data_IF_641534537542
#
_entry.id   IF_641534537542
#
_cell.length_a   1.000
_cell.length_b   1.000
_cell.length_c   1.000
_cell.angle_alpha   90.00
_cell.angle_beta   90.00
_cell.angle_gamma   90.00
#
_symmetry.space_group_name_H-M   'P 1'
#
loop_
_entity.id
_entity.type
_entity.pdbx_description
1 polymer ?
#
# COMPACT_ATOMS: atom_id res chain seq x y z
N UNK A 1 -6.07 -8.84 15.65
CA UNK A 1 -5.55 -8.27 14.55
C UNK A 1 -5.46 -6.71 13.95
N UNK A 2 -4.69 -5.77 13.54
CA UNK A 2 -4.15 -4.80 13.81
C UNK A 2 -4.29 -4.13 12.57
N UNK A 3 -4.90 -3.14 11.64
CA UNK A 3 -5.24 -2.72 10.57
C UNK A 3 -4.19 -3.02 9.40
N UNK A 4 -3.62 -2.76 10.03
CA UNK A 4 -1.82 -3.24 9.11
C UNK A 4 -1.90 -4.41 8.72
N UNK A 5 -2.15 -5.41 9.44
CA UNK A 5 -1.62 -6.69 9.03
C UNK A 5 -2.99 -7.28 8.11
N UNK A 6 -4.33 -6.64 8.32
CA UNK A 6 -5.36 -7.04 7.19
C UNK A 6 -4.75 -5.87 6.02
N UNK A 7 -4.36 -5.17 6.09
CA UNK A 7 -3.86 -4.68 4.88
C UNK A 7 -3.00 -5.77 4.02
N UNK A 8 -1.69 -5.64 5.33
CA UNK A 8 -0.61 -6.89 4.16
C UNK A 8 -0.86 -8.10 3.70
N UNK A 9 -2.07 -8.58 4.58
CA UNK A 9 -2.37 -10.08 4.11
C UNK A 9 -3.47 -9.84 2.88
N UNK A 10 -3.92 -8.68 2.44
CA UNK A 10 -4.87 -8.16 1.21
C UNK A 10 -3.75 -7.99 0.30
N UNK A 11 -2.85 -7.05 0.28
CA UNK A 11 -2.38 -6.91 -0.75
C UNK A 11 -1.12 -7.72 -1.10
N UNK A 12 -0.75 -8.65 -0.35
CA UNK A 12 -0.39 -10.22 -0.75
C UNK A 12 -0.99 -11.06 -1.05
N UNK A 13 -2.60 -10.99 -1.01
CA UNK A 13 -3.30 -11.97 -2.14
C UNK A 13 -3.39 -11.37 -3.13
N UNK A 14 -3.85 -9.92 -3.17
CA UNK A 14 -3.91 -9.33 -4.40
C UNK A 14 -2.80 -9.13 -5.42
N UNK A 15 -1.02 -9.51 -5.10
CA UNK A 15 -0.36 -9.43 -5.88
C UNK A 15 -0.38 -10.77 -6.33
N UNK A 16 -0.70 -12.44 -5.46
CA UNK A 16 -0.65 -13.15 -5.91
C UNK A 16 -1.99 -13.38 -7.02
N UNK A 17 -2.64 -12.70 -6.92
CA UNK A 17 -4.13 -13.15 -7.97
C UNK A 17 -4.03 -12.04 -9.17
N UNK A 18 -3.22 -11.02 -9.26
CA UNK A 18 -2.97 -10.57 -10.13
C UNK A 18 -1.49 -10.91 -11.09
N UNK A 19 -1.15 -11.76 -10.26
CA UNK A 19 0.35 -12.53 -11.24
C UNK A 19 1.61 -11.45 -11.27
N UNK A 20 1.85 -10.88 -9.87
CA UNK A 20 2.65 -9.79 -9.57
C UNK A 20 3.38 -9.86 -8.33
N UNK A 21 5.26 -10.06 -9.30
CA UNK A 21 6.24 -10.26 -8.09
C UNK A 21 6.25 -8.45 -7.15
N UNK A 22 6.29 -8.93 -5.51
CA UNK A 22 6.38 -7.58 -4.60
C UNK A 22 6.31 -8.41 -3.58
N UNK A 23 6.87 -7.29 -2.79
CA UNK A 23 7.24 -7.46 -1.43
C UNK A 23 6.80 -6.58 -0.27
N UNK A 24 5.58 -7.29 0.65
CA UNK A 24 4.68 -6.27 0.96
C UNK A 24 4.90 -6.49 2.67
N UNK A 25 5.63 -5.47 3.49
CA UNK A 25 5.68 -5.31 4.75
C UNK A 25 4.73 -4.82 5.67
N UNK A 26 4.55 -4.79 6.26
CA UNK A 26 3.86 -4.27 7.54
C UNK A 26 4.39 -3.15 8.60
N UNK A 27 4.56 -2.03 8.44
CA UNK A 27 5.31 -1.23 9.63
C UNK A 27 3.91 -0.45 10.08
N UNK A 28 4.77 0.15 11.29
CA UNK A 28 3.97 1.51 11.94
C UNK A 28 3.48 2.54 11.66
N UNK A 29 3.00 3.31 11.66
CA UNK A 29 2.69 5.32 11.03
C UNK A 29 3.93 5.77 11.64
N UNK A 30 4.19 5.71 12.82
CA UNK A 30 5.44 6.42 13.05
C UNK A 30 6.54 6.28 12.83
N UNK A 31 6.93 4.73 12.10
CA UNK A 31 8.02 4.46 11.93
C UNK A 31 8.45 4.72 10.05
N UNK A 32 6.88 4.51 9.60
CA UNK A 32 6.53 4.68 7.78
C UNK A 32 7.27 6.15 7.70
N UNK A 33 6.66 6.87 8.32
CA UNK A 33 7.10 8.37 8.04
C UNK A 33 8.84 8.46 7.26
N UNK A 34 9.98 7.93 8.05
CA UNK A 34 10.83 7.89 7.75
C UNK A 34 11.34 7.22 6.53
N UNK A 35 10.43 5.63 6.77
CA UNK A 35 11.45 4.24 6.01
C UNK A 35 11.05 4.38 4.37
N UNK A 36 9.75 5.49 4.77
CA UNK A 36 8.46 5.84 3.29
C UNK A 36 9.44 5.60 1.94
N UNK A 37 10.82 6.41 2.05
CA UNK A 37 11.11 6.69 0.44
C UNK A 37 12.23 5.25 0.25
N UNK A 38 12.13 4.32 1.03
CA UNK A 38 12.60 3.52 0.19
C UNK A 38 11.59 2.20 -0.44
N UNK A 39 10.13 2.25 -0.40
CA UNK A 39 9.38 1.67 -1.24
C UNK A 39 8.98 2.32 -2.05
N UNK A 40 8.58 1.66 -3.17
CA UNK A 40 7.90 2.34 -4.29
C UNK A 40 6.38 2.83 -4.29
N UNK A 41 5.96 2.24 -2.88
CA UNK A 41 4.17 2.13 -2.87
C UNK A 41 4.28 2.03 -1.20
N UNK A 42 3.02 2.86 -0.90
CA UNK A 42 2.57 2.64 0.51
C UNK A 42 1.14 2.99 0.42
N UNK A 43 0.78 1.84 1.60
CA UNK A 43 -0.55 1.99 1.76
C UNK A 43 -1.18 1.88 3.24
N UNK A 44 -1.81 2.74 3.08
CA UNK A 44 -2.35 3.21 4.74
C UNK A 44 -3.84 3.38 4.77
N UNK A 45 -4.65 3.83 5.60
CA UNK A 45 -6.09 4.05 5.63
C UNK A 45 -6.26 5.88 5.23
N UNK A 46 -7.32 5.95 4.89
CA UNK A 46 -7.34 7.09 4.27
C UNK A 46 -7.25 8.39 5.18
N UNK A 47 -7.31 8.27 5.84
CA UNK A 47 -6.75 9.33 6.75
C UNK A 47 -5.88 9.86 7.58
N UNK A 48 -4.59 8.58 6.80
CA UNK A 48 -3.19 9.00 7.04
C UNK A 48 -2.33 9.37 5.67
N UNK A 49 -3.25 9.15 5.06
CA UNK A 49 -2.52 9.63 3.21
C UNK A 49 -1.94 11.10 3.19
N UNK A 50 -2.48 12.17 3.65
CA UNK A 50 -0.99 13.42 4.39
C UNK A 50 -0.57 13.18 5.34
N UNK A 51 -0.15 12.16 6.10
CA UNK A 51 0.84 11.97 7.11
C UNK A 51 1.70 11.57 6.60
N UNK A 52 1.83 10.66 5.47
CA UNK A 52 2.44 9.76 5.02
C UNK A 52 3.59 11.07 3.92
N UNK A 53 4.69 11.30 3.93
CA UNK A 53 5.87 11.94 3.02
C UNK A 53 5.33 11.80 1.60
N UNK A 54 5.03 12.22 0.68
CA UNK A 54 4.48 11.95 -0.65
C UNK A 54 6.03 12.53 -1.39
N UNK A 55 6.60 11.80 -1.99
CA UNK A 55 8.09 12.09 -2.41
C UNK A 55 8.19 11.08 -3.86
N UNK A 56 9.14 10.62 -3.99
CA UNK A 56 8.88 9.67 -5.52
C UNK A 56 7.71 8.23 -4.73
N UNK A 57 7.90 7.88 -4.00
CA UNK A 57 7.15 7.00 -3.49
C UNK A 57 5.36 7.12 -3.41
N UNK A 58 4.54 6.18 -3.80
CA UNK A 58 3.25 6.97 -4.52
C UNK A 58 2.22 6.12 -2.68
N UNK A 59 1.56 7.24 -2.39
CA UNK A 59 0.72 6.29 -1.47
C UNK A 59 -0.17 6.74 -1.54
N UNK A 60 -0.91 5.64 -0.77
CA UNK A 60 -2.85 5.01 -1.57
C UNK A 60 -3.16 5.03 -0.11
N UNK A 61 -4.34 5.73 -0.43
CA UNK A 61 -5.03 5.83 1.11
C UNK A 61 -6.15 4.12 0.98
N UNK A 62 -6.71 3.44 1.89
CA UNK A 62 -7.34 2.48 1.62
C UNK A 62 -8.36 3.05 2.54
N UNK A 63 -9.95 2.87 1.64
CA UNK A 63 -11.01 3.18 2.63
C UNK A 63 -11.58 1.68 3.22
N UNK A 64 -11.63 1.06 2.51
CA UNK A 64 -12.28 0.04 3.40
C UNK A 64 -11.01 -1.58 3.34
N UNK A 65 -10.17 -1.93 4.44
CA UNK A 65 -9.28 -3.02 4.45
C UNK A 65 -9.40 -4.27 4.05
N UNK A 66 -10.87 -4.41 4.01
CA UNK A 66 -11.71 -5.54 3.81
C UNK A 66 -11.73 -5.93 2.54
N UNK A 67 -11.77 -4.63 1.39
CA UNK A 67 -11.88 -5.18 0.12
C UNK A 67 -11.17 -5.35 -0.78
N UNK A 68 -10.73 -6.34 -1.41
CA UNK A 68 -9.44 -6.78 -1.98
C UNK A 68 -9.78 -5.92 -3.19
N UNK A 69 -10.98 -5.59 -3.84
CA UNK A 69 -10.83 -5.30 -5.11
C UNK A 69 -10.88 -3.22 -4.65
N UNK A 70 -10.76 -2.98 -4.10
CA UNK A 70 -10.29 -1.44 -3.89
C UNK A 70 -8.53 -1.64 -4.14
N UNK A 71 -7.87 -2.82 -3.13
CA UNK A 71 -6.89 -2.39 -2.86
C UNK A 71 -6.28 -3.37 -4.25
N UNK A 72 -6.75 -4.53 -4.95
CA UNK A 72 -6.05 -4.71 -6.36
C UNK A 72 -6.08 -3.57 -7.06
N UNK A 73 -7.01 -2.66 -7.64
CA UNK A 73 -6.85 -1.55 -8.50
C UNK A 73 -6.28 -0.49 -7.92
N UNK A 74 -5.84 -0.18 -6.78
CA UNK A 74 -4.58 0.77 -6.27
C UNK A 74 -3.07 0.51 -6.87
N UNK A 75 -3.05 -0.88 -6.49
CA UNK A 75 -1.79 -1.56 -7.25
C UNK A 75 -1.73 -1.74 -8.49
N UNK A 76 -2.37 -1.78 -9.19
CA UNK A 76 -2.54 -1.79 -10.81
C UNK A 76 -2.35 -0.42 -11.51
N UNK A 77 -3.36 0.52 -10.57
CA UNK A 77 -2.68 2.09 -10.54
C UNK A 77 -1.37 2.47 -10.23
N UNK A 78 -0.87 1.51 -9.48
CA UNK A 78 0.38 1.98 -9.15
C UNK A 78 1.88 1.56 -9.69
N UNK A 79 1.21 -0.23 -9.96
CA UNK A 79 2.58 -0.53 -11.34
C UNK A 79 2.09 0.42 -12.49
N UNK A 80 0.81 1.13 -13.05
CA UNK A 80 0.94 1.75 -14.28
C UNK A 80 2.30 3.29 -14.19
N UNK A 81 1.75 3.36 -12.95
CA UNK A 81 2.05 5.14 -12.37
C UNK A 81 4.05 5.01 -12.64
N UNK A 82 4.08 3.41 -12.05
CA UNK A 82 5.63 2.94 -11.78
C UNK A 82 6.57 2.98 -13.24
N UNK A 83 5.91 2.28 -14.38
CA UNK A 83 6.09 2.25 -15.56
C UNK A 83 6.13 3.45 -16.18
N UNK A 84 5.63 4.69 -16.19
CA UNK A 84 5.55 6.12 -17.04
C UNK A 84 6.43 6.50 -16.62
#
# INVERSE_FOLDING_TARGET
MGTSMIIKMKANQALKELNLEGIVESIELGQGKTVAINFDVIFCTQNFVDEIPKGRTLVYGINNVMDLNEIKSKILEAKDKLNA
#
